data_IF_715562655842
#
_entry.id   IF_715562655842
#
_cell.length_a   1.000
_cell.length_b   1.000
_cell.length_c   1.000
_cell.angle_alpha   90.00
_cell.angle_beta   90.00
_cell.angle_gamma   90.00
#
_symmetry.space_group_name_H-M   'P 1'
#
loop_
_entity.id
_entity.type
_entity.pdbx_description
1 polymer ?
#
# COMPACT_ATOMS: atom_id res chain seq x y z
N UNK A 1 15.75 36.31 16.99
CA UNK A 1 14.83 35.53 17.98
C UNK A 1 13.94 35.10 16.97
N UNK A 2 12.77 35.64 15.58
CA UNK A 2 12.14 35.09 15.21
C UNK A 2 11.97 34.12 14.12
N UNK A 3 13.47 34.74 13.73
CA UNK A 3 14.19 33.65 12.81
C UNK A 3 14.97 32.31 13.19
N UNK A 4 15.28 32.11 14.72
CA UNK A 4 15.65 31.11 15.24
C UNK A 4 14.31 30.15 15.36
N UNK A 5 13.37 30.55 15.80
CA UNK A 5 11.99 30.06 15.92
C UNK A 5 11.72 29.06 14.37
N UNK A 6 12.02 29.84 13.70
CA UNK A 6 11.63 29.34 12.40
C UNK A 6 12.65 27.94 11.63
N UNK A 7 14.01 28.21 12.22
CA UNK A 7 14.86 26.95 11.84
C UNK A 7 15.06 26.19 12.37
N UNK A 8 14.55 26.36 13.87
CA UNK A 8 14.16 25.14 14.96
C UNK A 8 13.18 24.09 14.52
N UNK A 9 11.82 25.18 13.99
CA UNK A 9 10.85 24.34 13.56
C UNK A 9 10.81 23.44 12.13
N UNK A 10 11.84 23.79 11.48
CA UNK A 10 11.83 23.16 9.83
C UNK A 10 13.03 21.99 10.62
N UNK A 11 14.39 22.08 11.46
CA UNK A 11 14.61 21.06 11.44
C UNK A 11 14.06 19.78 12.73
N UNK A 12 13.18 20.56 13.68
CA UNK A 12 12.61 19.21 14.13
C UNK A 12 11.74 18.44 13.43
N UNK A 13 11.16 18.98 12.20
CA UNK A 13 10.25 18.24 10.85
C UNK A 13 10.84 17.54 10.20
N UNK A 14 12.06 17.88 9.98
CA UNK A 14 12.98 17.09 8.93
C UNK A 14 13.56 15.88 9.84
N UNK A 15 13.75 15.62 11.21
CA UNK A 15 14.24 14.68 11.90
C UNK A 15 12.68 14.04 12.07
N UNK A 16 11.57 14.45 11.94
CA UNK A 16 10.44 13.48 12.52
C UNK A 16 10.19 12.95 11.46
N UNK A 17 9.96 14.06 9.98
CA UNK A 17 9.85 13.29 9.24
C UNK A 17 10.72 11.80 8.48
N UNK A 18 12.27 12.30 8.79
CA UNK A 18 12.73 11.18 8.71
C UNK A 18 12.72 9.95 9.54
N UNK A 19 12.12 10.09 10.71
CA UNK A 19 12.02 8.87 11.86
C UNK A 19 10.51 8.03 11.10
N UNK A 20 10.24 9.15 10.98
CA UNK A 20 8.67 8.00 10.17
C UNK A 20 9.09 7.33 9.14
N UNK A 21 9.58 8.09 8.42
CA UNK A 21 10.13 7.35 7.30
C UNK A 21 10.34 6.33 7.05
N UNK A 22 11.39 5.88 8.19
CA UNK A 22 12.66 5.19 8.92
C UNK A 22 11.75 3.96 9.38
N UNK A 23 10.39 4.43 10.67
CA UNK A 23 9.67 3.47 10.99
C UNK A 23 8.35 3.38 10.18
N UNK A 24 8.37 3.63 8.44
CA UNK A 24 7.55 3.24 7.46
C UNK A 24 8.41 1.92 7.16
N UNK A 25 9.39 1.97 6.39
CA UNK A 25 10.11 1.37 5.83
C UNK A 25 10.35 -0.33 6.91
N UNK A 26 10.90 0.15 8.08
CA UNK A 26 10.90 -1.03 9.02
C UNK A 26 9.89 -1.89 9.20
N UNK A 27 8.74 -0.92 9.62
CA UNK A 27 7.52 -1.53 9.81
C UNK A 27 6.64 -2.48 8.05
N UNK A 28 6.92 -2.03 7.28
CA UNK A 28 6.69 -2.76 5.89
C UNK A 28 8.04 -3.54 5.53
N UNK A 29 9.42 -4.02 6.01
CA UNK A 29 9.96 -4.92 5.90
C UNK A 29 9.89 -5.92 7.01
N UNK A 30 8.87 -5.61 8.23
CA UNK A 30 8.83 -6.72 8.98
C UNK A 30 7.27 -7.47 8.76
N UNK A 31 6.64 -6.60 8.40
CA UNK A 31 5.31 -7.52 7.66
C UNK A 31 5.34 -8.00 6.05
N UNK A 32 6.20 -7.78 5.39
CA UNK A 32 6.43 -8.51 4.24
C UNK A 32 7.05 -9.70 4.66
N UNK A 33 8.56 -9.69 5.14
CA UNK A 33 8.56 -11.00 5.91
C UNK A 33 7.52 -11.55 6.66
N UNK A 34 6.85 -10.75 7.36
CA UNK A 34 5.38 -11.99 8.28
C UNK A 34 3.98 -12.55 7.10
N UNK A 35 4.15 -11.84 6.29
CA UNK A 35 3.58 -12.42 5.11
C UNK A 35 3.56 -13.48 4.08
N UNK A 36 5.28 -13.13 4.03
CA UNK A 36 5.89 -14.22 2.77
C UNK A 36 5.92 -15.53 3.24
N UNK A 37 5.56 -16.93 3.02
CA UNK A 37 5.53 -17.96 3.44
C UNK A 37 6.19 -18.63 2.87
N UNK A 38 7.18 -18.33 1.59
CA UNK A 38 7.74 -19.07 0.60
C UNK A 38 9.25 -18.53 0.59
N UNK A 39 9.46 -17.65 1.76
CA UNK A 39 10.63 -16.85 1.95
C UNK A 39 11.82 -16.77 0.76
N UNK A 40 10.80 -16.75 -0.42
CA UNK A 40 11.50 -16.39 -1.56
C UNK A 40 12.26 -14.76 -1.26
N UNK A 41 11.80 -14.03 -0.50
CA UNK A 41 11.49 -12.57 -1.04
C UNK A 41 12.74 -12.08 0.55
N UNK A 42 12.48 -13.31 1.64
CA UNK A 42 13.29 -13.15 2.91
C UNK A 42 14.75 -12.70 2.64
N UNK A 43 15.12 -13.11 2.05
CA UNK A 43 16.94 -12.71 1.77
C UNK A 43 17.22 -11.19 1.81
N UNK A 44 16.60 -10.52 0.54
CA UNK A 44 16.30 -9.35 0.69
C UNK A 44 16.37 -8.42 1.19
N UNK A 45 14.84 -8.99 1.92
CA UNK A 45 14.31 -8.36 3.01
C UNK A 45 15.39 -7.83 4.43
N UNK A 46 16.08 -9.68 4.71
CA UNK A 46 16.94 -9.29 5.51
C UNK A 46 17.98 -8.39 5.06
N UNK A 47 18.30 -8.38 4.06
CA UNK A 47 19.52 -7.22 3.35
C UNK A 47 18.88 -6.10 3.58
N UNK A 48 17.67 -5.52 3.57
CA UNK A 48 17.24 -4.42 3.73
C UNK A 48 17.04 -3.66 5.16
N UNK A 49 16.79 -4.55 6.11
CA UNK A 49 16.54 -4.65 7.73
C UNK A 49 17.98 -4.00 8.03
N UNK A 50 19.17 -5.24 7.66
CA UNK A 50 20.59 -4.28 7.79
C UNK A 50 20.70 -3.63 7.24
N UNK A 51 20.72 -2.82 6.64
CA UNK A 51 20.67 -1.44 5.39
C UNK A 51 20.04 -0.55 6.60
N UNK A 52 19.03 -0.91 6.95
CA UNK A 52 18.50 0.35 8.05
C UNK A 52 19.10 0.19 9.42
N UNK A 53 19.85 -0.95 9.74
CA UNK A 53 20.19 -0.61 11.20
C UNK A 53 21.74 0.02 10.80
N UNK A 54 22.71 -0.29 9.87
CA UNK A 54 23.79 0.64 9.22
C UNK A 54 23.71 1.96 8.49
N UNK A 55 22.46 1.92 7.86
CA UNK A 55 22.38 3.66 7.84
C UNK A 55 20.50 4.09 8.24
N UNK A 56 20.90 4.40 9.64
CA UNK A 56 20.32 4.74 10.43
C UNK A 56 19.99 6.14 10.26
N UNK A 57 21.07 6.80 9.71
CA UNK A 57 21.11 8.26 9.39
C UNK A 57 20.44 8.97 8.51
N UNK A 58 20.57 7.77 7.29
CA UNK A 58 19.85 8.27 5.93
C UNK A 58 18.95 9.03 5.91
N UNK A 59 18.75 10.02 4.64
CA UNK A 59 18.13 11.15 4.36
C UNK A 59 16.53 10.53 4.49
N UNK A 60 15.26 11.28 4.73
CA UNK A 60 14.07 10.90 4.38
C UNK A 60 13.68 10.09 3.40
N UNK A 61 14.18 11.12 2.20
CA UNK A 61 14.10 10.22 0.74
C UNK A 61 14.56 8.50 0.45
N UNK A 62 16.09 8.85 1.32
CA UNK A 62 16.43 7.55 0.81
C UNK A 62 15.56 6.50 1.71
N UNK A 63 15.03 6.76 2.78
CA UNK A 63 14.04 5.54 3.61
C UNK A 63 12.48 5.57 2.51
N UNK A 64 12.06 6.37 2.18
CA UNK A 64 10.81 6.56 0.74
C UNK A 64 11.25 5.81 -0.47
N UNK A 65 12.46 5.95 -0.90
CA UNK A 65 12.55 5.40 -2.60
C UNK A 65 13.25 3.63 -2.25
N UNK A 66 14.17 3.71 -0.81
CA UNK A 66 13.81 2.07 -0.47
C UNK A 66 12.34 1.71 -0.33
N UNK A 67 11.72 1.94 0.05
CA UNK A 67 10.02 2.01 0.29
C UNK A 67 9.68 1.51 -0.87
N UNK A 68 9.49 2.35 -1.70
CA UNK A 68 9.25 2.15 -2.80
C UNK A 68 9.30 1.00 -3.79
N UNK A 69 10.81 0.80 -3.81
CA UNK A 69 11.85 -0.30 -3.99
C UNK A 69 11.24 -1.66 -4.11
N UNK A 70 10.77 -2.07 -2.27
CA UNK A 70 10.50 -2.66 -1.75
C UNK A 70 9.12 -3.17 -1.61
N UNK A 71 8.11 -2.16 -2.10
CA UNK A 71 6.60 -2.23 -2.64
C UNK A 71 6.60 -3.01 -3.63
N UNK A 72 7.72 -1.97 -4.85
CA UNK A 72 7.81 -2.78 -6.09
C UNK A 72 8.37 -3.84 -6.34
N UNK A 73 9.29 -4.34 -5.92
CA UNK A 73 9.65 -5.72 -6.27
C UNK A 73 8.56 -6.88 -5.67
N UNK A 74 7.61 -6.45 -4.26
CA UNK A 74 7.28 -7.53 -3.94
C UNK A 74 5.95 -7.47 -4.92
N UNK A 75 5.49 -6.64 -5.54
CA UNK A 75 4.18 -6.39 -6.40
C UNK A 75 4.51 -7.35 -7.85
N UNK A 76 5.93 -7.03 -8.33
CA UNK A 76 6.67 -7.72 -9.51
C UNK A 76 6.36 -9.67 -9.25
N UNK A 77 7.12 -9.75 -7.55
CA UNK A 77 6.99 -11.62 -7.74
C UNK A 77 5.47 -11.88 -7.21
N UNK A 78 4.35 -11.22 -6.97
CA UNK A 78 3.06 -11.75 -7.14
C UNK A 78 2.66 -11.41 -8.34
N UNK A 79 2.54 -10.76 -9.24
CA UNK A 79 2.24 -10.76 -10.55
C UNK A 79 2.64 -11.57 -11.49
N UNK A 80 4.07 -12.24 -10.77
CA UNK A 80 4.27 -13.75 -11.88
C UNK A 80 3.30 -14.89 -11.47
N UNK A 81 2.22 -15.08 -11.14
CA UNK A 81 1.71 -15.54 -10.68
C UNK A 81 -0.13 -15.68 -11.54
N UNK A 82 0.34 -15.06 -12.47
CA UNK A 82 -0.86 -15.17 -13.61
C UNK A 82 -0.78 -16.13 -14.28
N UNK A 83 -1.17 -17.00 -13.81
CA UNK A 83 -1.79 -18.30 -15.41
C UNK A 83 -2.00 -18.04 -16.53
N UNK A 84 -1.49 -18.46 -17.51
CA UNK A 84 -1.86 -18.37 -18.83
C UNK A 84 -3.49 -18.06 -18.86
N UNK A 85 -3.85 -16.50 -19.36
CA UNK A 85 -5.24 -16.32 -19.12
C UNK A 85 -5.52 -16.92 -21.10
N UNK A 86 -5.81 -18.43 -21.01
CA UNK A 86 -6.85 -18.60 -22.53
C UNK A 86 -7.87 -17.76 -23.06
N UNK A 87 -7.04 -16.69 -23.67
CA UNK A 87 -8.06 -16.02 -24.39
C UNK A 87 -9.17 -16.68 -25.40
N UNK A 88 -10.43 -17.10 -24.72
CA UNK A 88 -11.26 -17.56 -25.85
C UNK A 88 -12.55 -16.47 -25.06
N UNK A 89 -12.87 -15.82 -26.23
CA UNK A 89 -13.70 -14.98 -26.15
C UNK A 89 -15.40 -14.67 -25.61
N UNK A 90 -15.75 -13.33 -25.02
CA UNK A 90 -16.64 -13.41 -24.37
C UNK A 90 -17.85 -13.31 -25.39
N UNK A 91 -19.27 -13.45 -24.70
CA UNK A 91 -19.79 -12.48 -23.49
C UNK A 91 -20.73 -13.15 -22.39
N UNK A 92 -21.03 -12.61 -21.70
CA UNK A 92 -22.10 -11.73 -21.03
C UNK A 92 -22.70 -11.99 -19.32
N UNK A 93 -22.50 -10.56 -18.83
CA UNK A 93 -23.25 -10.18 -17.82
C UNK A 93 -23.99 -10.92 -17.25
N UNK A 94 -23.76 -10.85 -15.67
CA UNK A 94 -24.99 -11.18 -14.73
C UNK A 94 -24.63 -10.20 -13.23
N UNK A 95 -24.99 -8.71 -13.26
CA UNK A 95 -24.99 -7.48 -12.23
C UNK A 95 -26.38 -7.93 -11.85
N UNK A 96 -26.28 -8.01 -10.20
CA UNK A 96 -27.18 -7.08 -9.57
C UNK A 96 -26.89 -8.08 -8.26
N UNK A 97 -27.25 -7.55 -6.92
CA UNK A 97 -27.20 -6.95 -5.87
C UNK A 97 -28.40 -6.68 -5.08
N UNK A 98 -27.98 -7.38 -3.92
CA UNK A 98 -29.04 -7.83 -3.03
C UNK A 98 -30.02 -6.12 -2.06
N UNK A 99 -31.00 -6.37 -1.67
CA UNK A 99 -32.00 -5.63 -0.45
C UNK A 99 -32.55 -4.50 -1.05
N UNK A 100 -33.88 -4.81 -1.60
CA UNK A 100 -34.82 -3.65 -0.19
C UNK A 100 -36.13 -3.74 -0.61
N UNK A 101 -36.82 -4.07 0.54
CA UNK A 101 -38.61 -3.96 0.51
C UNK A 101 -39.14 -3.22 0.91
N UNK A 102 -40.13 -2.73 -0.14
CA UNK A 102 -40.85 -1.34 0.51
C UNK A 102 -42.32 -1.60 -0.92
N UNK A 103 -43.53 -1.25 -0.24
CA UNK A 103 -44.32 -1.47 -1.28
C UNK A 103 -44.86 0.08 -2.58
N UNK A 104 -45.28 -0.64 -3.59
CA UNK A 104 -45.67 1.26 -4.54
C UNK A 104 -46.84 1.98 -4.03
N UNK A 105 -47.25 3.19 -4.28
CA UNK A 105 -48.30 3.81 -3.77
C UNK A 105 -49.24 3.58 -5.47
N UNK A 106 -50.23 4.42 -5.00
CA UNK A 106 -51.93 3.18 -5.78
C UNK A 106 -51.54 3.96 -7.47
N UNK A 107 -52.15 3.24 -8.21
CA UNK A 107 -52.43 3.97 -9.80
C UNK A 107 -54.08 3.87 -10.02
N UNK A 108 -54.89 5.05 -10.01
CA UNK A 108 -55.91 5.10 -10.36
C UNK A 108 -55.61 4.67 -11.62
N UNK A 109 -57.07 4.24 -12.63
CA UNK A 109 -57.83 4.54 -13.95
C UNK A 109 -59.33 3.24 -13.81
N UNK A 110 -59.75 4.53 -14.01
CA UNK A 110 -61.52 4.44 -13.75
C UNK A 110 -62.01 3.54 -15.46
N UNK A 111 -62.65 2.58 -15.58
CA UNK A 111 -63.75 3.28 -16.03
C UNK A 111 -64.97 1.49 -16.28
N UNK A 112 -66.32 1.97 -16.52
CA UNK A 112 -67.48 1.35 -16.56
C UNK A 112 -67.57 -0.01 -15.64
#
# INVERSE_FOLDING_TARGET
MVSEAEKFKAEDEEYRNRIEAKNQLESYLYNAKSQEQNKVHESWIQEELQWLETHGEASREEYTDRLQKCIQRLSDAEGKTEVPVNVSESPSSTTTKETEVSPPPPRVEEVD
#
